data_IF_431724749370
#
_entry.id   IF_431724749370
#
_cell.length_a   1.000
_cell.length_b   1.000
_cell.length_c   1.000
_cell.angle_alpha   90.00
_cell.angle_beta   90.00
_cell.angle_gamma   90.00
#
_symmetry.space_group_name_H-M   'P 1'
#
loop_
_entity.id
_entity.type
_entity.pdbx_description
1 polymer ?
#
# COMPACT_ATOMS: atom_id res chain seq x y z
N UNK A 1 -7.25 0.16 -18.99
CA UNK A 1 -6.89 -1.28 -19.80
C UNK A 1 -7.43 -2.24 -18.79
N UNK A 2 -7.08 -3.05 -20.33
CA UNK A 2 -7.49 -4.69 -19.35
C UNK A 2 -6.60 -5.93 -19.09
N UNK A 3 -6.72 -6.75 -18.17
CA UNK A 3 -5.58 -7.88 -19.01
C UNK A 3 -6.92 -9.14 -19.06
N UNK A 4 -5.78 -9.90 -20.21
CA UNK A 4 -6.78 -10.97 -19.99
C UNK A 4 -6.05 -12.40 -20.02
N UNK A 5 -7.04 -13.37 -19.43
CA UNK A 5 -6.41 -14.43 -19.44
C UNK A 5 -6.46 -15.70 -20.51
N UNK A 6 -5.75 -15.94 -20.73
CA UNK A 6 -5.25 -16.50 -21.94
C UNK A 6 -5.14 -18.11 -22.28
N UNK A 7 -5.03 -18.76 -23.57
CA UNK A 7 -4.51 -20.32 -23.70
C UNK A 7 -3.83 -20.55 -25.14
N UNK A 8 -3.58 -21.30 -25.93
CA UNK A 8 -2.95 -21.28 -26.91
C UNK A 8 -4.52 -21.96 -27.99
N UNK A 9 -4.81 -21.31 -29.05
CA UNK A 9 -5.60 -21.81 -29.90
C UNK A 9 -5.17 -22.55 -30.03
N UNK A 10 -6.88 -23.58 -30.03
CA UNK A 10 -6.97 -25.31 -30.49
C UNK A 10 -6.21 -26.14 -29.74
N UNK A 11 -5.29 -25.42 -28.39
CA UNK A 11 -4.64 -26.06 -27.54
C UNK A 11 -5.37 -27.01 -26.89
N UNK A 12 -4.74 -27.98 -25.95
CA UNK A 12 -6.06 -28.91 -24.50
C UNK A 12 -6.67 -27.99 -23.78
N UNK A 13 -5.80 -27.37 -23.45
CA UNK A 13 -6.02 -26.30 -22.49
C UNK A 13 -7.30 -25.50 -23.27
N UNK A 14 -7.54 -25.04 -24.40
CA UNK A 14 -8.84 -24.21 -24.91
C UNK A 14 -9.61 -25.16 -25.30
N UNK A 15 -9.41 -26.54 -25.95
CA UNK A 15 -10.83 -27.42 -26.02
C UNK A 15 -11.52 -27.60 -24.13
N UNK A 16 -10.52 -27.77 -23.29
CA UNK A 16 -11.03 -27.87 -22.23
C UNK A 16 -12.18 -26.63 -21.59
N UNK A 17 -11.74 -25.54 -21.62
CA UNK A 17 -11.78 -24.18 -21.13
C UNK A 17 -13.54 -23.86 -22.30
N UNK A 18 -13.40 -24.17 -23.13
CA UNK A 18 -14.60 -24.09 -24.29
C UNK A 18 -15.20 -25.18 -24.20
N UNK A 19 -15.18 -26.28 -23.37
CA UNK A 19 -15.77 -27.38 -23.63
C UNK A 19 -17.47 -27.29 -22.60
N UNK A 20 -18.41 -27.97 -23.58
CA UNK A 20 -19.80 -27.08 -23.12
C UNK A 20 -20.33 -27.15 -21.32
N UNK A 21 -19.60 -27.83 -20.81
CA UNK A 21 -19.93 -28.10 -19.44
C UNK A 21 -19.08 -27.09 -18.73
N UNK A 22 -17.94 -26.17 -19.34
CA UNK A 22 -17.17 -25.49 -18.59
C UNK A 22 -17.40 -23.99 -18.83
N UNK A 23 -17.25 -23.46 -20.47
CA UNK A 23 -17.41 -22.22 -21.12
C UNK A 23 -16.57 -21.11 -20.68
N UNK A 24 -15.46 -21.39 -19.65
CA UNK A 24 -14.66 -20.39 -18.81
C UNK A 24 -14.51 -20.97 -17.87
N UNK A 25 -13.94 -20.02 -16.78
CA UNK A 25 -13.84 -20.28 -15.61
C UNK A 25 -14.11 -19.12 -14.25
N UNK A 26 -14.03 -19.56 -13.56
CA UNK A 26 -13.96 -18.63 -12.56
C UNK A 26 -13.17 -18.28 -11.49
N UNK A 27 -13.26 -17.44 -10.53
CA UNK A 27 -12.06 -16.68 -10.23
C UNK A 27 -11.51 -17.97 -9.55
N UNK A 28 -12.36 -18.24 -8.48
CA UNK A 28 -12.18 -19.30 -7.79
C UNK A 28 -11.33 -20.58 -8.66
N UNK A 29 -11.74 -21.28 -9.30
CA UNK A 29 -11.08 -22.26 -10.55
C UNK A 29 -9.17 -21.36 -11.37
N UNK A 30 -9.64 -20.23 -11.07
CA UNK A 30 -8.03 -19.81 -11.54
C UNK A 30 -7.57 -19.51 -9.83
N UNK A 31 -8.02 -18.73 -9.09
CA UNK A 31 -7.04 -18.80 -7.95
C UNK A 31 -6.42 -20.83 -7.65
N UNK A 32 -7.63 -21.67 -7.77
CA UNK A 32 -6.70 -22.40 -7.42
C UNK A 32 -5.97 -22.98 -8.80
N UNK A 33 -5.71 -23.14 -9.61
CA UNK A 33 -4.79 -23.08 -10.53
C UNK A 33 -3.58 -22.09 -10.22
N UNK A 34 -3.45 -20.66 -10.10
CA UNK A 34 -2.58 -20.11 -9.73
C UNK A 34 -1.58 -20.25 -8.50
N UNK A 35 -2.96 -20.79 -7.53
CA UNK A 35 -2.19 -19.99 -5.77
C UNK A 35 -1.29 -21.17 -5.82
N UNK A 36 -0.12 -21.20 -4.81
CA UNK A 36 0.81 -21.55 -4.21
C UNK A 36 0.58 -22.23 -2.62
N UNK A 37 -0.75 -22.00 -2.40
CA UNK A 37 -1.88 -22.28 -1.50
C UNK A 37 -1.70 -23.49 -1.86
N UNK A 38 -2.15 -24.56 -0.64
CA UNK A 38 -2.49 -25.91 -0.49
C UNK A 38 -4.04 -25.77 -0.30
N UNK A 39 -4.67 -27.08 -1.02
CA UNK A 39 -6.32 -26.87 -1.04
C UNK A 39 -6.95 -26.57 0.21
N UNK A 40 -6.30 -27.28 1.64
CA UNK A 40 -6.86 -26.66 3.17
C UNK A 40 -6.76 -25.35 3.08
N UNK A 41 -5.99 -24.40 2.83
CA UNK A 41 -5.71 -23.09 3.27
C UNK A 41 -6.49 -22.51 2.18
N UNK A 42 -7.10 -22.54 0.58
CA UNK A 42 -7.78 -22.17 0.13
C UNK A 42 -9.12 -22.67 0.60
N UNK A 43 -9.87 -24.06 1.06
CA UNK A 43 -10.88 -23.97 1.83
C UNK A 43 -10.80 -23.67 3.07
N UNK A 44 -9.93 -23.04 3.91
CA UNK A 44 -9.75 -22.27 4.98
C UNK A 44 -10.28 -20.78 4.57
N UNK A 45 -9.89 -20.21 3.48
CA UNK A 45 -9.91 -19.09 2.83
C UNK A 45 -11.25 -19.06 2.27
N UNK A 46 -12.68 -20.03 2.53
CA UNK A 46 -13.80 -20.02 1.52
C UNK A 46 -14.15 -20.13 0.38
N UNK A 47 -12.68 -20.83 -0.01
CA UNK A 47 -13.26 -21.49 -1.39
C UNK A 47 -14.27 -23.26 -1.13
N UNK A 48 -14.81 -23.61 -1.95
CA UNK A 48 -15.83 -24.53 -2.34
C UNK A 48 -14.70 -25.23 -3.21
N UNK A 49 -13.88 -26.10 -2.82
CA UNK A 49 -12.88 -27.24 -3.44
C UNK A 49 -14.05 -28.45 -4.49
N UNK A 50 -15.36 -28.64 -3.69
CA UNK A 50 -15.94 -29.68 -3.57
C UNK A 50 -16.87 -29.31 -5.19
N UNK A 51 -16.81 -27.90 -5.32
CA UNK A 51 -17.51 -26.99 -6.13
C UNK A 51 -16.56 -27.38 -7.47
N UNK A 52 -15.15 -26.09 -7.20
CA UNK A 52 -14.36 -26.14 -8.50
C UNK A 52 -13.43 -27.21 -8.54
N UNK A 53 -13.64 -28.53 -8.46
CA UNK A 53 -12.75 -29.71 -8.62
C UNK A 53 -13.19 -30.78 -8.82
N UNK A 54 -14.44 -31.47 -9.94
CA UNK A 54 -15.38 -32.35 -9.63
C UNK A 54 -15.10 -33.85 -9.69
N UNK A 55 -13.51 -34.10 -10.24
CA UNK A 55 -12.80 -34.96 -10.89
C UNK A 55 -11.35 -34.94 -10.35
N UNK A 56 -10.85 -34.19 -9.14
CA UNK A 56 -10.01 -34.17 -8.73
C UNK A 56 -9.35 -35.96 -8.38
N UNK A 57 -8.04 -36.45 -8.57
CA UNK A 57 -7.74 -37.17 -8.67
C UNK A 57 -6.69 -37.48 -7.05
N UNK A 58 -6.72 -36.60 -6.04
CA UNK A 58 -5.53 -36.14 -5.04
C UNK A 58 -4.34 -36.49 -5.08
N UNK A 59 -3.61 -36.49 -6.50
CA UNK A 59 -2.35 -36.42 -7.13
C UNK A 59 -1.59 -35.29 -6.62
N UNK A 60 -1.88 -34.19 -6.13
CA UNK A 60 -1.38 -33.09 -5.84
C UNK A 60 -0.87 -32.12 -6.76
N UNK A 61 -0.86 -32.82 -8.31
CA UNK A 61 -0.72 -32.14 -9.61
C UNK A 61 -2.40 -31.43 -9.86
N UNK A 62 -1.98 -30.15 -10.13
CA UNK A 62 -3.05 -29.50 -10.98
C UNK A 62 -3.10 -29.62 -12.60
N UNK A 63 -4.54 -30.70 -12.37
CA UNK A 63 -4.76 -30.61 -13.88
C UNK A 63 -6.08 -30.68 -14.27
N UNK A 64 -6.23 -30.14 -15.78
CA UNK A 64 -7.20 -30.02 -16.59
C UNK A 64 -8.36 -30.88 -16.00
N UNK A 65 -7.76 -32.36 -15.78
CA UNK A 65 -8.98 -33.39 -15.53
C UNK A 65 -9.51 -33.31 -14.49
N UNK A 66 -9.12 -32.57 -13.47
CA UNK A 66 -9.40 -31.84 -12.15
C UNK A 66 -11.07 -31.29 -12.13
N UNK A 67 -10.79 -30.02 -12.96
CA UNK A 67 -12.27 -29.32 -13.15
C UNK A 67 -13.24 -30.28 -13.96
N UNK A 68 -12.86 -31.54 -14.81
CA UNK A 68 -14.03 -32.45 -15.65
C UNK A 68 -13.17 -33.32 -16.25
N UNK A 69 -13.89 -34.20 -15.98
CA UNK A 69 -13.16 -35.81 -16.77
C UNK A 69 -12.95 -35.97 -18.01
N UNK A 70 -13.57 -35.28 -19.12
CA UNK A 70 -13.86 -35.02 -20.55
C UNK A 70 -12.06 -33.77 -20.85
N UNK A 71 -11.91 -33.38 -19.65
CA UNK A 71 -10.66 -32.79 -20.01
C UNK A 71 -9.61 -33.38 -20.23
N UNK A 72 -8.59 -33.62 -20.62
CA UNK A 72 -6.89 -33.64 -20.54
C UNK A 72 -6.16 -34.11 -18.99
N UNK A 73 -6.02 -35.17 -18.70
CA UNK A 73 -4.74 -35.60 -17.54
C UNK A 73 -3.68 -34.65 -17.71
N UNK A 74 -3.35 -33.22 -18.31
CA UNK A 74 -2.54 -32.61 -18.43
C UNK A 74 -2.00 -31.37 -17.24
N UNK A 75 -0.86 -31.64 -16.76
CA UNK A 75 -0.93 -30.55 -15.92
C UNK A 75 -1.26 -28.60 -16.48
N UNK A 76 -1.72 -28.05 -15.49
CA UNK A 76 -1.80 -27.00 -16.03
C UNK A 76 -0.69 -26.10 -15.67
N UNK A 77 0.15 -25.67 -16.75
CA UNK A 77 1.02 -24.89 -16.56
C UNK A 77 0.86 -23.31 -16.47
N UNK A 78 1.82 -22.41 -15.96
CA UNK A 78 1.05 -21.27 -15.60
C UNK A 78 2.51 -20.48 -16.03
N UNK A 79 2.27 -18.97 -16.84
CA UNK A 79 3.07 -18.29 -17.56
C UNK A 79 2.53 -16.66 -17.00
N UNK A 80 2.99 -15.78 -17.09
CA UNK A 80 2.43 -14.26 -16.93
C UNK A 80 3.80 -13.50 -16.50
N UNK A 81 3.07 -12.02 -16.23
CA UNK A 81 4.35 -10.91 -15.94
C UNK A 81 4.85 -11.25 -14.60
N UNK A 82 6.07 -11.01 -14.81
CA UNK A 82 7.11 -10.58 -13.32
C UNK A 82 6.76 -9.48 -12.30
N UNK A 83 7.28 -9.96 -11.11
CA UNK A 83 6.45 -9.17 -9.96
C UNK A 83 6.73 -7.33 -9.78
N UNK A 84 7.45 -6.99 -10.65
CA UNK A 84 7.38 -5.56 -11.36
C UNK A 84 6.54 -5.11 -11.44
N UNK A 85 5.93 -5.72 -12.40
CA UNK A 85 4.92 -5.94 -13.32
C UNK A 85 3.55 -5.31 -12.78
N UNK A 86 3.16 -4.03 -13.13
CA UNK A 86 1.75 -4.09 -12.54
C UNK A 86 0.27 -4.77 -13.47
N UNK A 87 0.83 -5.62 -14.03
CA UNK A 87 0.04 -6.98 -14.80
C UNK A 87 -0.27 -8.02 -13.87
N UNK A 88 0.85 -8.27 -12.94
CA UNK A 88 0.97 -9.12 -12.20
C UNK A 88 0.99 -8.53 -10.48
N UNK A 89 0.61 -7.26 -10.19
CA UNK A 89 -0.14 -7.06 -9.32
C UNK A 89 -1.79 -6.60 -9.62
N UNK A 90 -2.15 -6.69 -10.58
CA UNK A 90 -3.67 -6.68 -11.12
C UNK A 90 -4.48 -8.48 -10.97
N UNK A 91 -3.36 -9.06 -11.54
CA UNK A 91 -3.93 -10.46 -11.54
C UNK A 91 -3.74 -11.15 -10.19
N UNK A 92 -2.85 -10.69 -9.53
CA UNK A 92 -2.78 -11.40 -7.83
C UNK A 92 -4.10 -10.70 -7.34
N UNK A 93 -4.07 -9.39 -7.07
CA UNK A 93 -5.36 -8.64 -6.75
C UNK A 93 -6.64 -9.41 -6.90
N UNK A 94 -6.72 -9.89 -7.96
CA UNK A 94 -8.31 -10.17 -8.72
C UNK A 94 -8.41 -11.27 -8.43
N UNK A 95 -7.31 -12.33 -8.47
CA UNK A 95 -7.62 -13.54 -8.56
C UNK A 95 -6.86 -14.28 -6.83
N UNK A 96 -5.60 -13.86 -6.58
CA UNK A 96 -4.90 -14.85 -5.76
C UNK A 96 -5.77 -14.16 -3.84
N UNK A 97 -5.39 -12.87 -3.88
CA UNK A 97 -6.49 -12.44 -2.71
C UNK A 97 -6.99 -11.13 -2.80
N UNK A 98 -7.66 -10.74 -1.97
CA UNK A 98 -8.55 -9.66 -1.74
C UNK A 98 -7.22 -8.79 -0.67
N UNK A 99 -6.33 -7.63 -1.34
CA UNK A 99 -5.20 -7.10 -0.66
C UNK A 99 -3.93 -7.28 -0.06
N UNK A 100 -3.13 -8.51 -1.04
CA UNK A 100 -1.97 -9.01 -0.57
C UNK A 100 -0.88 -8.43 -0.21
N UNK A 101 -1.40 -6.85 -0.67
CA UNK A 101 -0.33 -6.00 -0.53
C UNK A 101 -0.47 -4.88 0.85
N UNK A 102 -2.01 -5.32 1.50
CA UNK A 102 -2.07 -4.92 2.51
C UNK A 102 -1.64 -5.29 4.16
N UNK A 103 -0.55 -5.00 5.07
CA UNK A 103 -0.02 -5.79 5.88
C UNK A 103 -1.84 -6.29 6.83
N UNK A 104 -1.84 -7.39 6.79
CA UNK A 104 -3.20 -7.98 7.79
C UNK A 104 -2.18 -8.52 8.91
N UNK A 105 -2.72 -7.92 10.08
CA UNK A 105 -2.32 -9.26 10.84
C UNK A 105 -2.81 -10.05 10.96
N UNK A 106 -1.79 -11.33 11.20
CA UNK A 106 -2.39 -13.23 11.11
C UNK A 106 -2.68 -13.55 9.96
N UNK A 107 -2.36 -13.18 8.90
CA UNK A 107 -2.53 -13.62 7.80
C UNK A 107 -1.09 -14.20 6.67
N UNK A 108 -1.22 -15.39 6.46
CA UNK A 108 0.05 -15.92 5.40
C UNK A 108 -0.25 -15.17 4.27
N UNK A 109 1.02 -14.70 3.45
CA UNK A 109 0.71 -13.94 2.40
C UNK A 109 1.08 -15.35 1.59
N UNK A 110 -0.64 -14.87 -0.19
CA UNK A 110 -1.00 -15.67 -0.80
C UNK A 110 0.59 -15.64 -2.03
N UNK A 111 0.59 -16.51 -3.00
CA UNK A 111 1.69 -16.43 -3.53
C UNK A 111 1.51 -17.18 -4.62
N UNK A 112 2.08 -16.62 -6.20
CA UNK A 112 2.39 -17.93 -7.04
C UNK A 112 3.18 -19.09 -7.03
N UNK A 113 2.48 -20.40 -7.03
CA UNK A 113 3.40 -21.32 -6.99
C UNK A 113 5.14 -20.82 -7.62
N UNK A 114 6.33 -20.85 -7.44
CA UNK A 114 7.43 -20.64 -7.92
C UNK A 114 8.09 -21.80 -8.16
N UNK A 115 8.91 -21.73 -9.90
CA UNK A 115 9.57 -22.92 -9.85
C UNK A 115 10.87 -23.37 -9.15
N UNK A 116 11.83 -24.60 -9.52
CA UNK A 116 12.86 -24.65 -8.53
C UNK A 116 13.88 -23.39 -8.83
N UNK A 117 14.49 -22.93 -7.94
CA UNK A 117 15.68 -21.96 -7.54
C UNK A 117 16.76 -22.25 -8.85
N UNK A 118 17.06 -23.53 -9.32
CA UNK A 118 18.09 -24.08 -9.94
C UNK A 118 17.30 -23.91 -11.63
N UNK A 119 16.12 -23.30 -12.01
CA UNK A 119 15.68 -22.91 -13.03
C UNK A 119 15.80 -21.24 -13.14
N UNK A 120 16.47 -20.59 -12.14
CA UNK A 120 16.72 -19.28 -12.33
C UNK A 120 18.09 -19.07 -12.32
N UNK A 121 18.51 -17.80 -13.18
CA UNK A 121 19.96 -17.55 -13.29
C UNK A 121 20.04 -15.63 -13.08
N UNK A 122 21.15 -15.37 -12.51
CA UNK A 122 20.91 -13.56 -12.30
C UNK A 122 21.36 -13.04 -13.71
N UNK A 123 20.48 -11.96 -14.25
CA UNK A 123 20.44 -11.38 -15.04
C UNK A 123 20.55 -9.88 -15.06
N UNK A 124 22.00 -9.29 -14.87
CA UNK A 124 21.66 -7.67 -14.52
C UNK A 124 21.10 -7.65 -13.07
N UNK A 125 21.24 -8.21 -12.25
CA UNK A 125 20.66 -7.99 -10.93
C UNK A 125 19.39 -8.36 -10.57
N UNK A 126 18.78 -9.26 -11.64
CA UNK A 126 17.68 -9.68 -11.69
C UNK A 126 17.73 -11.41 -11.57
N UNK A 127 16.58 -11.93 -11.17
CA UNK A 127 16.34 -13.13 -11.36
C UNK A 127 15.73 -13.37 -12.52
N UNK A 128 15.82 -13.81 -13.22
CA UNK A 128 15.26 -14.61 -14.85
C UNK A 128 15.15 -15.55 -14.67
N UNK A 129 14.09 -16.28 -15.27
CA UNK A 129 14.07 -18.29 -15.61
C UNK A 129 14.98 -18.57 -16.96
N UNK A 130 15.77 -19.16 -16.79
CA UNK A 130 16.36 -20.07 -18.00
C UNK A 130 15.56 -19.97 -19.23
N UNK A 131 14.14 -20.12 -19.25
CA UNK A 131 13.98 -20.46 -20.53
C UNK A 131 13.53 -18.42 -21.59
N UNK A 132 13.69 -17.55 -20.54
CA UNK A 132 13.85 -16.75 -21.35
C UNK A 132 14.96 -16.30 -22.45
N UNK A 133 15.96 -17.49 -21.80
CA UNK A 133 17.63 -17.45 -22.76
C UNK A 133 17.69 -18.23 -23.96
N UNK A 134 16.66 -19.50 -24.09
CA UNK A 134 16.78 -20.43 -24.65
C UNK A 134 16.25 -20.18 -26.12
N UNK A 135 16.57 -20.87 -27.08
CA UNK A 135 15.96 -20.77 -28.55
C UNK A 135 14.76 -21.72 -28.75
N UNK A 136 13.99 -21.31 -29.70
CA UNK A 136 12.84 -22.18 -29.78
C UNK A 136 12.38 -23.70 -29.83
N UNK A 137 13.75 -24.01 -30.16
CA UNK A 137 13.85 -25.52 -30.13
C UNK A 137 14.01 -25.94 -29.10
N UNK A 138 14.99 -25.73 -28.32
CA UNK A 138 14.94 -25.06 -26.23
C UNK A 138 13.75 -25.40 -25.92
N UNK A 139 13.64 -24.15 -26.07
CA UNK A 139 12.05 -23.80 -25.54
C UNK A 139 10.87 -25.03 -25.71
N UNK A 140 10.72 -25.43 -26.86
CA UNK A 140 9.62 -26.68 -27.18
C UNK A 140 9.79 -27.66 -26.52
N UNK A 141 11.38 -27.89 -26.46
CA UNK A 141 12.04 -29.62 -25.79
C UNK A 141 11.96 -29.44 -24.58
N UNK A 142 12.00 -28.33 -23.64
CA UNK A 142 11.63 -27.76 -22.31
C UNK A 142 10.26 -28.00 -22.11
N UNK A 143 9.45 -27.20 -22.41
CA UNK A 143 8.13 -27.41 -22.46
C UNK A 143 7.20 -28.00 -23.03
N UNK A 144 7.96 -29.48 -23.47
CA UNK A 144 7.18 -30.71 -23.85
C UNK A 144 7.23 -31.77 -22.37
N UNK A 145 6.21 -32.39 -22.22
CA UNK A 145 5.81 -33.34 -21.42
C UNK A 145 7.42 -34.24 -21.72
N UNK A 146 7.58 -34.16 -20.07
CA UNK A 146 8.89 -35.21 -19.20
C UNK A 146 10.43 -33.60 -19.68
N UNK A 147 10.07 -32.82 -20.46
CA UNK A 147 11.08 -31.84 -20.54
C UNK A 147 12.10 -31.52 -19.37
N UNK A 148 12.09 -31.65 -18.64
CA UNK A 148 12.26 -31.41 -17.29
C UNK A 148 12.03 -29.98 -16.31
N UNK A 149 10.85 -29.66 -16.66
CA UNK A 149 10.33 -28.52 -16.61
C UNK A 149 9.23 -28.92 -15.11
N UNK A 150 9.25 -28.68 -13.71
CA UNK A 150 8.07 -28.38 -12.78
C UNK A 150 6.79 -28.54 -13.02
N UNK A 151 5.40 -29.21 -12.66
CA UNK A 151 4.26 -29.27 -13.20
C UNK A 151 3.82 -27.87 -12.17
N UNK A 152 2.48 -27.22 -12.54
CA UNK A 152 2.49 -26.24 -12.43
C UNK A 152 2.72 -25.19 -11.33
N UNK A 153 4.43 -24.56 -11.99
CA UNK A 153 5.20 -23.74 -11.34
C UNK A 153 5.06 -22.72 -12.61
N UNK A 154 4.76 -21.71 -11.49
CA UNK A 154 4.40 -20.04 -12.28
C UNK A 154 5.77 -19.71 -12.66
N UNK A 155 6.14 -19.69 -14.17
CA UNK A 155 7.47 -18.83 -15.24
C UNK A 155 7.17 -17.22 -15.51
N UNK A 156 7.60 -16.49 -14.38
CA UNK A 156 7.21 -15.10 -14.97
C UNK A 156 8.26 -14.91 -16.29
N UNK A 157 7.89 -13.30 -16.43
CA UNK A 157 8.67 -12.72 -17.66
C UNK A 157 8.33 -10.92 -17.57
N UNK A 158 9.40 -10.08 -17.50
CA UNK A 158 8.58 -9.09 -18.06
C UNK A 158 8.68 -8.47 -19.37
N UNK A 159 8.53 -9.80 -20.27
CA UNK A 159 8.04 -9.41 -21.66
C UNK A 159 7.33 -10.42 -21.82
N UNK A 160 6.10 -9.46 -22.44
CA UNK A 160 4.35 -10.14 -22.84
C UNK A 160 5.14 -10.42 -23.88
N UNK A 161 5.77 -10.92 -25.07
CA UNK A 161 6.03 -11.56 -26.23
C UNK A 161 6.56 -12.95 -25.77
N UNK A 162 7.50 -13.20 -24.55
CA UNK A 162 8.37 -14.35 -24.23
C UNK A 162 6.88 -15.18 -23.37
N UNK A 163 5.96 -14.70 -22.74
CA UNK A 163 5.24 -15.08 -22.17
C UNK A 163 3.86 -15.44 -23.14
N UNK A 164 3.77 -15.08 -24.28
CA UNK A 164 2.86 -15.80 -25.36
C UNK A 164 3.88 -16.46 -26.16
N UNK A 165 4.94 -16.17 -26.57
CA UNK A 165 5.53 -17.72 -27.08
C UNK A 165 5.26 -18.88 -26.38
N UNK A 166 5.84 -18.84 -24.53
CA UNK A 166 5.46 -20.33 -24.14
C UNK A 166 4.21 -20.67 -24.23
N UNK A 167 2.82 -19.37 -23.94
CA UNK A 167 1.63 -19.95 -24.11
C UNK A 167 1.50 -20.98 -25.34
N UNK A 168 1.69 -20.24 -26.11
CA UNK A 168 1.90 -21.15 -27.92
C UNK A 168 2.25 -22.39 -27.64
N UNK A 169 3.53 -22.63 -27.00
CA UNK A 169 4.43 -23.69 -27.23
C UNK A 169 3.56 -24.68 -26.27
N UNK A 170 3.02 -24.45 -25.25
CA UNK A 170 2.82 -25.17 -24.60
C UNK A 170 1.09 -25.70 -24.56
N UNK A 171 0.61 -26.70 -25.01
CA UNK A 171 -0.43 -27.22 -24.81
C UNK A 171 -1.97 -27.74 -23.60
N UNK A 172 -0.70 -27.98 -22.50
CA UNK A 172 -1.41 -27.66 -20.77
C UNK A 172 -1.36 -25.95 -20.26
N UNK A 173 -0.56 -24.97 -21.51
CA UNK A 173 -0.54 -23.46 -20.14
C UNK A 173 -2.08 -22.70 -20.49
N UNK A 174 -1.79 -22.34 -19.22
CA UNK A 174 -2.52 -20.83 -19.26
C UNK A 174 -1.78 -20.21 -18.48
N UNK A 175 -1.83 -18.40 -19.17
CA UNK A 175 -1.56 -17.53 -18.83
C UNK A 175 -2.27 -16.00 -18.81
N UNK A 176 -1.73 -15.47 -18.03
CA UNK A 176 -2.36 -13.63 -18.25
C UNK A 176 -1.39 -12.78 -19.22
N UNK A 177 -1.70 -11.80 -19.57
CA UNK A 177 -1.07 -11.03 -20.15
C UNK A 177 -2.05 -9.40 -20.67
N UNK A 178 -1.47 -8.17 -20.77
CA UNK A 178 -2.40 -7.36 -21.30
C UNK A 178 -3.26 -7.41 -22.45
N UNK A 179 -4.30 -6.87 -22.36
CA UNK A 179 -5.68 -7.27 -23.20
C UNK A 179 -4.96 -6.74 -24.94
N UNK A 180 -3.63 -5.55 -24.70
CA UNK A 180 -3.38 -5.54 -26.05
C UNK A 180 -2.66 -6.59 -26.97
N UNK A 181 -1.80 -7.33 -26.00
CA UNK A 181 -0.70 -7.97 -26.63
C UNK A 181 -1.48 -9.56 -27.47
N UNK A 182 -2.43 -10.10 -26.57
CA UNK A 182 -3.37 -11.20 -27.19
C UNK A 182 -4.08 -11.26 -28.31
N UNK A 183 -4.34 -9.98 -29.27
CA UNK A 183 -4.84 -9.73 -29.78
C UNK A 183 -4.28 -10.22 -31.14
N UNK A 184 -3.04 -10.18 -31.30
CA UNK A 184 -1.80 -10.09 -32.22
C UNK A 184 -1.74 -11.10 -32.45
N UNK A 185 -2.30 -12.47 -31.68
CA UNK A 185 -1.38 -13.74 -31.78
C UNK A 185 -2.44 -14.65 -32.08
N UNK A 186 -2.00 -16.22 -31.87
CA UNK A 186 -3.17 -17.92 -31.96
C UNK A 186 -3.59 -17.81 -30.56
N UNK A 187 -3.36 -16.79 -29.66
CA UNK A 187 -4.20 -17.51 -28.38
C UNK A 187 -5.23 -16.26 -28.22
N UNK A 188 -6.42 -17.72 -27.57
CA UNK A 188 -7.86 -17.15 -27.27
C UNK A 188 -7.64 -16.71 -26.02
N UNK A 189 -8.90 -16.07 -25.61
CA UNK A 189 -9.14 -15.48 -23.78
C UNK A 189 -10.28 -16.79 -23.40
N UNK A 190 -10.07 -16.64 -22.27
CA UNK A 190 -10.88 -17.69 -21.35
C UNK A 190 -11.92 -16.53 -20.49
N UNK A 191 -13.39 -16.73 -21.24
CA UNK A 191 -14.50 -16.28 -20.40
C UNK A 191 -14.51 -16.25 -18.97
N UNK A 192 -14.50 -15.43 -18.39
CA UNK A 192 -14.11 -15.45 -16.63
C UNK A 192 -15.63 -14.96 -15.93
N UNK A 193 -15.97 -15.86 -15.17
CA UNK A 193 -17.36 -15.67 -14.20
C UNK A 193 -16.30 -15.25 -12.85
N UNK A 194 -16.65 -14.21 -12.07
CA UNK A 194 -16.52 -13.25 -10.86
C UNK A 194 -16.44 -13.71 -9.38
N UNK A 195 -17.18 -14.95 -9.81
CA UNK A 195 -17.29 -16.17 -8.31
C UNK A 195 -16.09 -16.58 -7.41
N UNK A 196 -15.67 -16.38 -6.53
CA UNK A 196 -14.37 -16.23 -5.74
C UNK A 196 -14.35 -17.48 -5.33
N UNK A 197 -15.96 -17.97 -5.01
CA UNK A 197 -15.63 -19.39 -4.06
C UNK A 197 -16.45 -20.71 -4.58
N UNK A 198 -16.70 -20.53 -5.74
CA UNK A 198 -17.54 -22.24 -6.57
C UNK A 198 -16.72 -22.08 -7.82
N UNK A 199 -17.03 -23.12 -8.30
CA UNK A 199 -16.59 -23.57 -10.00
C UNK A 199 -17.68 -22.82 -11.00
N UNK A 200 -17.45 -23.15 -11.77
CA UNK A 200 -18.84 -23.28 -13.42
C UNK A 200 -19.63 -23.82 -12.79
N UNK A 201 -19.59 -24.82 -12.35
CA UNK A 201 -20.93 -25.80 -12.34
C UNK A 201 -22.35 -25.26 -11.62
N UNK A 202 -21.47 -24.99 -10.45
CA UNK A 202 -21.99 -24.24 -9.40
C UNK A 202 -22.26 -22.62 -8.89
N UNK A 203 -21.84 -21.93 -9.98
CA UNK A 203 -21.79 -20.51 -9.84
C UNK A 203 -23.31 -20.06 -10.85
N UNK A 204 -23.11 -19.01 -9.81
CA UNK A 204 -24.37 -18.16 -10.44
C UNK A 204 -24.40 -16.91 -11.53
N UNK A 205 -22.88 -16.71 -11.35
CA UNK A 205 -22.52 -15.81 -11.12
C UNK A 205 -22.18 -15.49 -14.03
N UNK A 206 -22.24 -14.65 -13.94
CA UNK A 206 -22.27 -14.47 -15.56
C UNK A 206 -20.79 -14.99 -16.15
N UNK A 207 -20.34 -15.68 -17.80
CA UNK A 207 -19.57 -16.13 -17.92
C UNK A 207 -19.51 -14.58 -18.87
N UNK A 208 -18.11 -13.60 -18.55
CA UNK A 208 -17.70 -12.41 -19.16
C UNK A 208 -16.52 -12.88 -20.05
N UNK A 209 -16.50 -12.76 -21.60
CA UNK A 209 -15.28 -12.54 -22.50
C UNK A 209 -15.12 -11.23 -22.24
N UNK A 210 -14.08 -11.18 -22.58
CA UNK A 210 -12.87 -9.94 -22.62
C UNK A 210 -13.20 -9.39 -24.06
N UNK A 211 -13.56 -8.04 -24.16
CA UNK A 211 -13.79 -7.59 -25.35
C UNK A 211 -13.28 -6.12 -25.10
N UNK A 212 -13.06 -4.96 -26.17
CA UNK A 212 -13.16 -3.61 -26.32
C UNK A 212 -14.45 -3.09 -25.57
N UNK A 213 -15.42 -3.59 -25.70
CA UNK A 213 -16.84 -3.71 -25.53
C UNK A 213 -17.26 -4.25 -24.21
N UNK A 214 -16.71 -4.93 -23.71
CA UNK A 214 -16.95 -5.93 -22.10
C UNK A 214 -15.99 -4.80 -21.24
N UNK A 215 -15.11 -4.46 -21.76
CA UNK A 215 -13.58 -4.01 -20.94
C UNK A 215 -14.55 -1.91 -20.63
N UNK A 216 -14.67 -1.46 -21.82
CA UNK A 216 -15.42 0.20 -21.73
C UNK A 216 -16.42 0.12 -21.06
N UNK A 217 -17.41 -0.75 -21.23
CA UNK A 217 -19.19 -0.46 -20.79
C UNK A 217 -18.82 -1.18 -19.10
N UNK A 218 -17.73 -2.06 -18.94
CA UNK A 218 -17.42 -2.35 -17.35
C UNK A 218 -18.11 -3.78 -17.02
N UNK A 219 -18.81 -4.69 -18.13
CA UNK A 219 -19.04 -5.82 -17.86
C UNK A 219 -18.15 -6.93 -17.76
N UNK A 220 -16.81 -6.65 -18.21
CA UNK A 220 -15.72 -7.68 -17.83
C UNK A 220 -14.76 -6.84 -16.66
N UNK A 221 -15.33 -6.56 -15.25
CA UNK A 221 -15.01 -5.81 -14.10
C UNK A 221 -13.95 -6.65 -13.79
N UNK A 222 -13.59 -8.02 -13.85
CA UNK A 222 -12.57 -8.78 -12.31
C UNK A 222 -11.12 -8.38 -13.18
N UNK A 223 -11.12 -8.02 -14.57
CA UNK A 223 -9.44 -7.49 -15.07
C UNK A 223 -9.26 -6.52 -15.74
N UNK A 224 -10.52 -5.28 -15.46
CA UNK A 224 -10.21 -3.62 -16.16
C UNK A 224 -9.76 -3.09 -15.19
N UNK A 225 -9.18 -2.08 -15.53
CA UNK A 225 -8.43 -1.00 -14.51
C UNK A 225 -8.77 -0.09 -15.33
N UNK A 226 -8.61 1.14 -15.10
CA UNK A 226 -8.33 2.97 -15.11
C UNK A 226 -6.89 3.01 -15.27
N UNK A 227 -6.38 3.69 -16.23
CA UNK A 227 -4.99 4.52 -16.23
C UNK A 227 -5.07 6.06 -15.90
N UNK A 228 -4.54 6.09 -14.91
CA UNK A 228 -4.21 7.82 -14.48
C UNK A 228 -3.52 8.44 -15.48
N UNK A 229 -3.74 9.72 -15.28
CA UNK A 229 -3.13 10.72 -15.73
C UNK A 229 -2.52 11.46 -14.57
N UNK A 230 -1.64 11.48 -14.24
CA UNK A 230 -0.95 12.82 -12.76
C UNK A 230 -0.61 14.28 -14.02
N UNK A 231 -1.80 14.92 -13.74
CA UNK A 231 -1.36 16.60 -14.08
C UNK A 231 -1.46 17.62 -12.97
N UNK A 232 -0.04 17.88 -13.51
CA UNK A 232 0.37 19.02 -12.76
C UNK A 232 -0.53 20.64 -13.05
N UNK A 233 -1.64 20.65 -12.49
CA UNK A 233 -2.36 21.78 -12.42
C UNK A 233 -1.78 23.14 -12.27
N UNK A 234 -0.31 23.51 -11.70
CA UNK A 234 0.24 24.68 -12.07
C UNK A 234 1.18 24.55 -13.71
N UNK A 235 1.14 23.62 -13.94
CA UNK A 235 1.44 23.55 -15.24
C UNK A 235 0.54 23.25 -16.35
N UNK A 236 -0.15 23.39 -16.01
CA UNK A 236 -1.84 22.61 -16.91
C UNK A 236 -1.95 23.49 -18.42
N UNK A 237 -1.05 24.53 -18.70
CA UNK A 237 -0.55 25.67 -19.69
C UNK A 237 -0.06 24.12 -20.82
N UNK A 238 1.07 23.52 -20.21
CA UNK A 238 1.93 23.02 -21.19
C UNK A 238 0.78 21.09 -21.46
N UNK A 239 -0.25 20.78 -20.35
CA UNK A 239 -0.40 19.32 -21.15
C UNK A 239 -2.06 19.64 -21.49
N UNK A 240 -2.14 20.95 -22.04
CA UNK A 240 -3.88 21.21 -22.47
C UNK A 240 -4.11 20.57 -23.59
N UNK A 241 -3.38 20.93 -24.58
CA UNK A 241 -3.49 19.99 -25.90
C UNK A 241 -3.13 19.06 -26.20
N UNK A 242 -2.05 18.04 -25.56
CA UNK A 242 -1.86 16.67 -25.20
C UNK A 242 -3.27 16.05 -24.42
N UNK A 243 -4.03 16.74 -23.64
CA UNK A 243 -5.26 15.99 -23.13
C UNK A 243 -6.61 16.31 -23.82
N UNK A 244 -6.52 17.36 -24.56
CA UNK A 244 -7.42 18.01 -25.82
C UNK A 244 -7.35 16.74 -26.59
N UNK A 245 -6.30 16.37 -27.51
CA UNK A 245 -6.18 15.55 -28.12
C UNK A 245 -6.65 14.08 -27.97
N UNK A 246 -5.88 13.70 -27.00
CA UNK A 246 -6.14 12.14 -26.42
C UNK A 246 -7.52 12.20 -26.35
N UNK A 247 -8.49 12.78 -25.68
CA UNK A 247 -9.81 12.89 -24.90
C UNK A 247 -10.67 13.32 -26.59
N UNK A 248 -9.95 13.41 -27.68
CA UNK A 248 -10.71 13.77 -28.97
C UNK A 248 -11.28 12.16 -29.65
N UNK A 249 -12.15 12.59 -30.63
CA UNK A 249 -12.30 11.19 -31.13
C UNK A 249 -11.03 10.53 -32.47
N UNK A 250 -10.20 11.71 -32.49
CA UNK A 250 -8.81 11.40 -33.15
C UNK A 250 -8.01 10.29 -32.06
N UNK A 251 -7.90 11.25 -31.55
CA UNK A 251 -7.09 10.15 -30.18
C UNK A 251 -7.27 9.01 -29.73
N UNK A 252 -8.85 8.94 -29.28
CA UNK A 252 -9.33 7.45 -28.69
C UNK A 252 -9.25 6.81 -29.90
N UNK A 253 -9.64 7.43 -30.81
CA UNK A 253 -9.12 6.26 -32.12
C UNK A 253 -7.51 5.49 -31.91
N UNK A 254 -6.52 6.18 -32.29
CA UNK A 254 -5.30 6.20 -32.11
C UNK A 254 -4.85 5.47 -30.57
N UNK A 255 -5.48 5.39 -29.37
CA UNK A 255 -5.29 4.80 -28.02
C UNK A 255 -5.79 3.22 -28.84
N UNK A 256 -6.46 3.23 -29.36
CA UNK A 256 -7.07 1.56 -29.49
C UNK A 256 -6.27 0.96 -31.09
N UNK A 257 -5.78 2.22 -32.19
CA UNK A 257 -5.25 1.69 -33.31
C UNK A 257 -3.27 1.81 -33.24
N UNK A 258 -2.69 2.64 -32.18
CA UNK A 258 -1.57 2.84 -32.02
C UNK A 258 -0.76 1.94 -30.32
N UNK A 259 -1.66 2.40 -29.78
CA UNK A 259 -1.53 1.93 -28.12
C UNK A 259 -1.97 0.83 -27.70
N UNK A 260 -3.15 0.12 -28.56
CA UNK A 260 -4.11 -1.19 -28.41
C UNK A 260 -4.77 -1.25 -27.32
N UNK A 261 -4.85 0.23 -26.87
CA UNK A 261 -5.47 -0.07 -25.40
C UNK A 261 -7.36 0.22 -25.83
N UNK A 262 -8.10 -0.33 -24.76
CA UNK A 262 -9.22 0.30 -25.17
C UNK A 262 -9.58 1.78 -24.49
N UNK A 263 -10.71 2.67 -25.66
CA UNK A 263 -11.24 3.67 -25.44
C UNK A 263 -12.01 4.24 -23.76
N UNK A 264 -12.16 5.20 -23.24
CA UNK A 264 -12.57 5.65 -22.27
C UNK A 264 -13.92 5.67 -22.73
N UNK A 265 -15.35 5.79 -22.06
CA UNK A 265 -16.53 5.44 -21.86
C UNK A 265 -17.08 6.66 -22.17
N UNK A 266 -17.88 6.97 -22.99
CA UNK A 266 -18.38 8.63 -23.04
C UNK A 266 -18.99 9.29 -21.71
N UNK A 267 -19.00 8.81 -20.61
CA UNK A 267 -19.61 9.38 -19.32
C UNK A 267 -17.86 10.08 -19.21
N UNK A 268 -16.70 9.40 -18.87
CA UNK A 268 -15.39 9.53 -18.53
C UNK A 268 -14.98 10.63 -19.58
N UNK A 269 -15.28 10.56 -20.79
CA UNK A 269 -14.91 11.47 -21.87
C UNK A 269 -15.32 12.95 -21.74
N UNK A 270 -16.87 12.76 -21.33
CA UNK A 270 -17.15 14.24 -20.96
C UNK A 270 -17.22 14.95 -20.09
N UNK A 271 -16.80 14.07 -19.00
CA UNK A 271 -16.42 14.17 -17.88
C UNK A 271 -14.71 15.31 -17.84
N UNK A 272 -13.97 14.64 -18.62
CA UNK A 272 -12.62 14.88 -18.95
C UNK A 272 -12.42 16.10 -19.95
N UNK A 273 -13.66 16.35 -20.83
CA UNK A 273 -13.83 17.29 -21.94
C UNK A 273 -14.24 18.31 -21.10
N UNK A 274 -15.06 18.53 -19.87
CA UNK A 274 -15.37 19.30 -19.09
C UNK A 274 -14.08 20.23 -18.47
N UNK A 275 -13.55 19.60 -18.07
CA UNK A 275 -12.31 19.68 -17.20
C UNK A 275 -11.20 20.04 -17.62
N UNK A 276 -11.25 19.85 -19.24
CA UNK A 276 -10.13 20.11 -20.17
C UNK A 276 -10.57 21.83 -20.37
N UNK A 277 -12.15 22.30 -20.38
CA UNK A 277 -12.42 23.79 -20.93
C UNK A 277 -12.39 24.37 -19.24
N UNK A 278 -12.49 23.50 -18.28
CA UNK A 278 -12.18 24.94 -17.03
C UNK A 278 -10.66 24.76 -16.63
N UNK A 279 -9.60 24.46 -17.81
CA UNK A 279 -8.53 24.60 -17.35
C UNK A 279 -7.77 23.68 -16.25
N UNK A 280 -8.75 22.48 -16.07
CA UNK A 280 -7.76 21.33 -14.80
C UNK A 280 -9.32 21.54 -14.18
N UNK A 281 -8.88 20.51 -12.81
CA UNK A 281 -10.28 20.30 -11.87
C UNK A 281 -9.79 20.64 -10.13
N UNK A 282 -10.76 21.68 -10.35
CA UNK A 282 -10.82 22.54 -8.92
C UNK A 282 -11.09 21.86 -7.66
N UNK A 283 -11.09 20.71 -7.50
CA UNK A 283 -11.18 19.66 -6.82
C UNK A 283 -10.33 18.90 -6.85
N UNK A 284 -9.44 18.83 -7.64
CA UNK A 284 -7.52 17.76 -8.01
C UNK A 284 -6.75 19.31 -7.71
N UNK A 285 -6.93 20.36 -7.64
CA UNK A 285 -6.04 21.01 -6.69
C UNK A 285 -5.46 20.32 -6.14
N UNK A 286 -3.89 20.48 -5.54
CA UNK A 286 -3.12 19.55 -4.21
C UNK A 286 -4.07 19.36 -2.77
N UNK A 287 -5.11 18.64 -3.04
CA UNK A 287 -5.53 18.22 -2.02
C UNK A 287 -4.61 17.73 -0.88
N UNK A 288 -3.94 18.66 0.39
CA UNK A 288 -3.26 17.83 0.73
C UNK A 288 -3.68 17.29 2.27
N UNK A 289 -3.61 15.75 1.95
CA UNK A 289 -4.50 14.36 2.56
C UNK A 289 -3.78 14.46 4.13
N UNK A 290 -4.15 15.04 5.09
CA UNK A 290 -3.17 14.91 6.54
C UNK A 290 -2.68 13.69 6.69
N UNK A 291 -1.73 13.07 6.87
CA UNK A 291 -0.88 12.13 7.26
C UNK A 291 -2.05 11.29 8.45
N UNK A 292 -2.01 9.91 7.67
CA UNK A 292 -2.97 8.97 8.77
C UNK A 292 -2.03 9.34 10.56
N UNK A 293 -1.00 9.44 10.34
CA UNK A 293 -0.24 9.79 11.87
C UNK A 293 1.15 10.54 11.55
N UNK A 294 1.50 11.34 13.03
CA UNK A 294 2.80 11.77 12.66
C UNK A 294 3.61 10.91 13.51
N UNK A 295 5.07 10.64 12.90
CA UNK A 295 5.87 10.22 14.05
C UNK A 295 6.07 10.76 15.48
N UNK A 296 6.45 10.04 16.71
CA UNK A 296 6.88 10.70 17.54
C UNK A 296 7.61 11.74 17.57
N UNK A 297 7.77 12.64 18.64
CA UNK A 297 8.34 14.05 18.83
C UNK A 297 7.62 15.19 17.56
N UNK A 298 6.50 14.59 16.75
CA UNK A 298 6.29 14.97 15.32
C UNK A 298 4.88 15.55 15.61
N UNK A 299 4.21 16.73 15.48
CA UNK A 299 2.90 17.37 15.50
C UNK A 299 2.13 17.57 14.64
N UNK A 300 1.07 17.43 14.00
CA UNK A 300 0.21 17.76 12.81
C UNK A 300 -0.07 19.26 12.62
N UNK A 301 1.07 20.03 11.40
CA UNK A 301 0.74 20.95 11.16
C UNK A 301 -0.68 21.79 9.96
N UNK A 302 -1.53 22.23 9.72
CA UNK A 302 -2.38 22.87 9.23
C UNK A 302 -2.27 24.25 8.61
N UNK A 303 -1.59 24.61 7.48
CA UNK A 303 -1.10 25.83 7.29
C UNK A 303 -2.13 26.19 5.58
N UNK A 304 -3.18 27.23 6.26
CA UNK A 304 -4.60 27.60 5.10
C UNK A 304 -3.48 28.46 3.83
N UNK A 305 -3.76 27.84 2.75
CA UNK A 305 -3.44 28.59 1.50
C UNK A 305 -4.14 28.53 0.56
N UNK A 306 -4.10 29.71 -0.14
CA UNK A 306 -5.09 30.06 -1.39
C UNK A 306 -4.76 29.39 -1.94
N UNK A 307 -5.41 28.39 -3.52
CA UNK A 307 -5.22 28.06 -4.35
C UNK A 307 -5.04 28.50 -5.49
N UNK A 308 -4.62 28.40 -6.57
CA UNK A 308 -4.80 29.07 -8.16
C UNK A 308 -6.15 28.99 -8.56
N UNK A 309 -6.99 28.70 -7.95
CA UNK A 309 -8.39 29.32 -8.24
C UNK A 309 -9.34 29.88 -7.28
N UNK A 310 -8.23 30.71 -6.64
CA UNK A 310 -9.10 30.91 -5.41
C UNK A 310 -9.62 30.74 -4.14
N UNK A 311 -9.85 29.05 -4.07
CA UNK A 311 -10.66 28.50 -3.19
C UNK A 311 -9.47 28.07 -2.03
N UNK A 312 -9.72 28.73 -0.59
CA UNK A 312 -9.06 28.32 0.52
C UNK A 312 -8.82 27.07 1.17
N UNK A 313 -7.84 26.40 1.06
CA UNK A 313 -7.17 24.92 1.49
C UNK A 313 -6.34 24.81 2.44
N UNK A 314 -6.26 23.52 3.04
CA UNK A 314 -5.22 23.04 4.08
C UNK A 314 -4.02 22.49 3.43
N UNK A 315 -2.73 22.86 3.77
CA UNK A 315 -1.75 21.98 3.83
C UNK A 315 -1.15 21.35 4.85
N UNK A 316 -0.88 19.77 5.09
CA UNK A 316 -0.78 19.50 6.27
C UNK A 316 0.39 19.05 6.34
N UNK A 317 1.20 19.01 7.65
CA UNK A 317 2.51 18.94 7.46
C UNK A 317 3.13 18.54 8.59
N UNK A 318 4.31 17.32 9.03
CA UNK A 318 4.49 16.86 10.15
C UNK A 318 5.76 17.92 10.92
N UNK A 319 5.06 18.60 11.37
CA UNK A 319 6.81 19.46 12.21
C UNK A 319 6.80 18.89 13.62
N UNK A 320 8.58 18.81 13.93
CA UNK A 320 8.64 18.61 15.32
C UNK A 320 7.92 19.42 16.31
N UNK A 321 7.53 18.96 17.79
CA UNK A 321 7.14 19.50 18.52
C UNK A 321 7.74 20.71 19.30
N UNK A 322 7.57 22.06 19.06
CA UNK A 322 8.06 23.00 19.68
C UNK A 322 8.55 23.09 20.99
N UNK A 323 9.50 23.39 21.56
CA UNK A 323 10.04 23.80 22.95
C UNK A 323 8.67 23.69 24.14
N UNK A 324 8.50 23.14 25.08
CA UNK A 324 7.43 23.47 26.25
C UNK A 324 6.44 22.59 25.89
N UNK A 325 6.39 21.46 24.29
CA UNK A 325 5.32 20.39 24.08
C UNK A 325 6.31 18.85 23.62
N UNK A 326 5.62 18.08 23.85
CA UNK A 326 6.09 16.55 23.61
C UNK A 326 4.74 15.81 22.83
N UNK A 327 5.84 15.14 22.04
CA UNK A 327 4.95 13.74 21.73
C UNK A 327 5.22 12.15 21.84
N UNK A 328 4.78 11.24 22.69
CA UNK A 328 5.18 9.90 23.17
C UNK A 328 5.26 9.10 22.04
N UNK A 329 3.96 9.17 20.93
CA UNK A 329 3.99 8.19 19.90
C UNK A 329 3.36 8.14 18.81
N UNK A 330 3.18 7.91 17.83
CA UNK A 330 2.48 8.25 16.48
C UNK A 330 1.10 8.16 16.51
N UNK A 331 0.22 7.71 17.78
CA UNK A 331 -0.90 7.47 17.95
C UNK A 331 -1.69 8.69 18.62
N UNK A 332 -0.95 9.69 18.71
CA UNK A 332 -1.48 10.68 19.96
C UNK A 332 -1.75 11.70 18.52
N UNK A 333 -2.45 12.47 18.19
CA UNK A 333 -2.80 12.93 17.04
C UNK A 333 -1.89 14.25 17.13
N UNK A 334 -1.41 15.07 17.89
CA UNK A 334 -0.79 16.16 18.58
C UNK A 334 0.49 16.19 18.93
N UNK A 335 1.26 17.29 19.25
CA UNK A 335 1.99 17.86 20.48
C UNK A 335 1.46 18.18 21.80
N UNK A 336 1.87 17.75 22.79
CA UNK A 336 1.17 18.30 24.02
C UNK A 336 1.59 19.19 24.32
N UNK A 337 1.49 20.18 25.35
CA UNK A 337 2.31 21.25 26.34
C UNK A 337 2.25 20.57 27.78
N UNK A 338 3.49 20.74 27.77
CA UNK A 338 4.32 20.22 28.86
C UNK A 338 3.13 20.75 30.49
N UNK A 339 2.96 20.26 31.45
CA UNK A 339 1.98 20.41 32.41
C UNK A 339 3.25 21.66 33.43
N UNK A 340 2.51 22.42 34.20
CA UNK A 340 2.96 22.86 35.09
C UNK A 340 3.71 22.40 36.25
N UNK A 341 5.07 21.95 36.51
CA UNK A 341 5.79 21.53 37.09
C UNK A 341 6.70 20.51 35.81
N UNK A 342 6.60 20.85 34.45
CA UNK A 342 7.42 20.24 33.61
C UNK A 342 7.72 20.64 32.47
N UNK A 343 8.78 20.20 31.83
CA UNK A 343 9.46 21.38 30.62
C UNK A 343 9.73 20.58 29.33
N UNK A 344 9.95 20.93 28.32
CA UNK A 344 10.45 20.87 27.48
C UNK A 344 11.41 21.32 26.93
N UNK A 345 13.18 21.18 26.78
CA UNK A 345 13.71 22.02 26.39
C UNK A 345 14.63 21.86 24.39
N UNK A 346 14.21 20.71 24.12
CA UNK A 346 14.24 20.35 22.29
C UNK A 346 13.39 20.16 21.73
N UNK A 347 13.58 20.87 20.14
CA UNK A 347 12.29 20.57 19.39
C UNK A 347 12.44 18.75 19.42
N UNK A 348 11.15 18.57 19.04
CA UNK A 348 10.84 17.13 18.82
C UNK A 348 10.80 16.52 20.12
N UNK A 349 11.17 16.81 21.18
CA UNK A 349 10.68 16.43 22.60
C UNK A 349 9.46 15.08 22.60
N UNK A 350 9.61 13.97 22.81
CA UNK A 350 9.23 12.50 23.28
C UNK A 350 7.76 12.47 24.63
N UNK A 351 8.96 13.23 25.34
CA UNK A 351 8.18 13.74 26.95
C UNK A 351 8.40 14.62 27.56
N UNK A 352 7.77 15.21 28.31
CA UNK A 352 8.31 16.38 29.16
C UNK A 352 8.72 16.13 30.49
N UNK A 353 9.79 16.53 30.84
CA UNK A 353 10.54 16.15 31.71
C UNK A 353 10.43 17.15 32.99
N UNK A 354 10.33 16.60 34.14
CA UNK A 354 10.11 17.70 35.00
C UNK A 354 10.79 17.97 35.96
N UNK A 355 10.83 19.14 36.70
CA UNK A 355 11.94 20.14 37.41
C UNK A 355 12.28 19.48 37.73
N UNK A 356 13.36 19.61 38.40
CA UNK A 356 14.50 19.33 39.54
C UNK A 356 14.22 20.23 40.65
N UNK A 357 14.25 19.63 41.82
CA UNK A 357 13.96 20.39 43.05
C UNK A 357 14.87 21.58 42.78
N UNK A 358 14.21 22.98 43.30
CA UNK A 358 14.92 24.10 43.41
C UNK A 358 14.51 25.02 42.59
N UNK A 359 14.04 24.27 41.23
CA UNK A 359 13.52 24.54 39.87
C UNK A 359 11.94 24.33 39.96
N UNK A 360 11.07 25.41 38.98
CA UNK A 360 9.85 25.55 38.69
C UNK A 360 9.44 25.87 37.22
N UNK A 361 8.35 25.10 36.56
CA UNK A 361 7.80 25.66 35.59
C UNK A 361 6.32 26.16 35.49
N UNK A 362 6.21 26.99 36.18
CA UNK A 362 5.18 27.95 36.18
C UNK A 362 3.76 27.65 35.42
N UNK A 363 3.96 27.74 34.37
CA UNK A 363 3.31 27.94 32.81
C UNK A 363 3.15 26.47 32.13
N UNK A 364 1.83 25.96 31.96
CA UNK A 364 1.89 25.03 30.61
C UNK A 364 2.28 25.76 29.37
N UNK A 365 3.29 24.56 28.78
CA UNK A 365 3.85 25.20 27.86
C UNK A 365 5.35 25.48 27.92
N UNK A 366 5.88 25.35 29.30
CA UNK A 366 7.44 25.71 29.48
C UNK A 366 8.35 24.97 28.76
N UNK A 367 9.32 25.68 28.32
CA UNK A 367 10.43 25.27 27.53
C UNK A 367 11.87 24.96 28.43
N UNK A 368 11.85 25.77 29.85
CA UNK A 368 12.94 25.47 30.52
C UNK A 368 12.35 25.62 32.18
N UNK A 369 12.99 25.50 33.09
CA UNK A 369 12.57 24.85 34.47
C UNK A 369 13.50 26.69 35.21
N UNK A 370 12.85 27.43 35.99
CA UNK A 370 13.03 28.66 36.05
C UNK A 370 13.58 28.23 37.93
N UNK A 371 14.65 28.91 38.31
CA UNK A 371 15.11 28.56 40.22
C UNK A 371 14.47 29.26 40.47
N UNK A 372 14.36 28.84 41.97
CA UNK A 372 13.27 29.37 42.40
C UNK A 372 14.65 30.57 43.07
N UNK A 373 13.43 31.96 43.69
CA UNK A 373 14.29 33.22 44.33
C UNK A 373 14.80 32.79 45.64
N UNK A 374 16.00 33.88 45.98
CA UNK A 374 16.51 33.40 47.75
C UNK A 374 15.32 33.67 48.04
N UNK A 375 15.79 32.72 49.29
CA UNK A 375 13.97 32.42 50.46
C UNK A 375 13.24 31.73 49.75
N UNK A 376 12.85 31.00 48.93
CA UNK A 376 12.15 30.28 48.31
C UNK A 376 13.16 29.25 47.95
N UNK A 377 12.10 28.08 47.93
CA UNK A 377 12.35 26.51 47.62
C UNK A 377 11.05 26.04 46.67
N UNK A 378 11.51 24.65 46.10
CA UNK A 378 10.47 23.86 45.61
C UNK A 378 11.26 22.47 45.78
N UNK A 379 10.59 21.93 46.79
CA UNK A 379 11.56 20.80 47.53
C UNK A 379 11.17 19.25 46.74
N UNK A 380 10.32 19.27 45.97
CA UNK A 380 9.91 17.94 45.08
C UNK A 380 10.27 18.09 43.96
N UNK A 381 10.81 17.01 42.98
CA UNK A 381 10.83 17.35 41.38
C UNK A 381 8.94 16.98 40.78
N UNK A 382 9.07 18.20 39.70
CA UNK A 382 7.87 18.54 39.16
C UNK A 382 6.74 19.68 40.11
N UNK A 383 8.00 20.50 40.74
CA UNK A 383 7.14 21.72 41.14
C UNK A 383 6.40 22.68 40.53
N UNK A 384 5.43 23.39 40.48
CA UNK A 384 5.24 24.41 39.64
C UNK A 384 5.16 25.65 40.17
N UNK A 385 5.07 25.64 41.62
CA UNK A 385 5.65 26.90 42.27
C UNK A 385 6.52 27.14 43.29
N UNK A 386 6.95 28.35 43.77
CA UNK A 386 8.34 28.28 44.91
C UNK A 386 7.77 28.81 46.10
N UNK A 387 7.94 27.79 47.50
CA UNK A 387 7.18 27.96 48.50
C UNK A 387 8.65 28.95 49.35
N UNK A 388 8.00 30.02 50.47
CA UNK A 388 8.46 30.67 51.28
C UNK A 388 9.69 30.37 51.98
N UNK A 389 10.53 30.41 53.09
CA UNK A 389 11.28 29.90 54.00
C UNK A 389 10.61 30.66 55.15
N UNK A 390 10.27 29.42 55.93
CA UNK A 390 9.55 29.76 57.53
C UNK A 390 11.28 30.96 58.31
N UNK A 391 10.11 31.72 59.02
CA UNK A 391 11.12 32.41 60.37
C UNK A 391 12.45 31.65 60.96
N UNK A 392 13.48 32.08 60.69
CA UNK A 392 14.63 31.50 61.42
C UNK A 392 15.48 30.44 60.08
N UNK A 393 14.60 30.32 59.37
CA UNK A 393 15.14 29.66 58.06
C UNK A 393 16.01 30.47 56.52
N UNK A 394 16.62 29.92 55.81
CA UNK A 394 17.38 30.73 54.86
C UNK A 394 17.35 29.74 53.32
N UNK A 395 16.69 29.92 52.46
CA UNK A 395 17.10 29.78 51.01
C UNK A 395 17.80 30.45 50.09
N UNK A 396 19.48 29.92 50.02
CA UNK A 396 20.52 31.11 49.80
C UNK A 396 21.43 29.85 49.01
N UNK A 397 22.62 29.88 47.75
CA UNK A 397 22.13 30.77 46.73
C UNK A 397 20.96 30.21 46.06
N UNK A 398 20.22 31.33 44.91
CA UNK A 398 19.03 30.84 44.25
C UNK A 398 19.37 29.46 43.37
N UNK A 399 17.67 28.57 43.95
CA UNK A 399 17.67 27.24 43.39
C UNK A 399 17.68 26.28 44.52
N UNK A 400 17.48 26.72 46.01
CA UNK A 400 17.25 25.55 46.38
C UNK A 400 16.18 24.37 47.00
N UNK A 401 16.35 23.15 47.22
CA UNK A 401 15.11 22.45 47.21
C UNK A 401 14.69 22.75 48.43
N UNK A 402 15.47 23.27 50.08
CA UNK A 402 14.87 23.13 50.79
C UNK A 402 15.45 24.60 51.80
N UNK A 403 14.86 24.62 52.76
CA UNK A 403 15.20 25.66 53.81
C UNK A 403 16.55 25.21 54.66
N UNK A 404 17.66 25.62 55.00
CA UNK A 404 18.68 25.51 55.75
C UNK A 404 18.12 26.91 57.30
N UNK A 405 18.40 25.91 58.15
CA UNK A 405 18.27 26.60 59.22
C UNK A 405 19.34 27.74 59.29
N UNK A 406 19.45 29.18 59.99
CA UNK A 406 19.96 29.91 60.73
C UNK A 406 21.21 29.53 61.32
N UNK A 407 22.19 29.85 61.37
CA UNK A 407 23.44 29.61 61.97
C UNK A 407 23.02 30.31 63.13
N UNK A 408 23.47 29.01 64.63
CA UNK A 408 23.54 30.28 66.18
C UNK A 408 24.33 31.71 65.88
N UNK A 409 23.39 32.56 66.50
CA UNK A 409 23.85 34.05 66.79
C UNK A 409 22.97 34.85 65.40
N UNK A 410 22.51 34.06 64.52
CA UNK A 410 21.71 35.08 63.25
C UNK A 410 20.23 34.73 63.14
N UNK A 411 19.41 35.41 63.05
CA UNK A 411 18.14 35.42 62.96
C UNK A 411 17.88 35.54 61.58
N UNK A 412 16.24 35.39 61.12
CA UNK A 412 15.83 35.58 59.75
C UNK A 412 14.18 35.98 60.41
N UNK A 413 13.42 37.24 59.67
CA UNK A 413 12.10 37.67 59.46
C UNK A 413 11.47 36.81 58.33
N UNK A 414 10.34 36.41 58.80
CA UNK A 414 9.20 36.06 57.72
C UNK A 414 9.57 36.81 56.27
N UNK A 415 9.51 36.69 55.21
CA UNK A 415 9.44 37.53 53.97
C UNK A 415 10.61 38.43 53.66
N UNK A 416 11.36 38.56 54.83
CA UNK A 416 13.06 39.04 54.59
C UNK A 416 13.64 39.07 53.59
N UNK A 417 13.99 40.52 53.30
CA UNK A 417 15.08 39.93 51.85
C UNK A 417 16.60 39.69 52.37
N UNK A 418 17.28 38.79 51.48
CA UNK A 418 18.83 38.55 51.67
C UNK A 418 18.71 37.65 52.40
N UNK A 419 20.21 37.26 52.87
CA UNK A 419 20.23 35.69 54.11
C UNK A 419 20.47 36.22 55.46
N UNK A 420 20.86 35.18 56.54
CA UNK A 420 20.13 35.43 57.88
C UNK A 420 21.68 36.27 58.34
N UNK A 421 20.88 37.22 58.96
CA UNK A 421 21.20 38.58 59.99
C UNK A 421 21.79 37.89 61.56
N UNK A 422 22.91 38.71 61.72
CA UNK A 422 23.73 38.21 62.81
C UNK A 422 22.75 39.25 64.07
N UNK A 423 22.31 38.50 65.11
CA UNK A 423 21.88 38.79 66.24
C UNK A 423 22.73 40.33 66.51
N UNK A 424 22.02 41.55 67.01
CA UNK A 424 23.41 42.53 67.70
C UNK A 424 23.43 41.72 69.32
N UNK A 425 24.33 42.40 69.48
CA UNK A 425 25.76 42.10 70.58
C UNK A 425 25.08 42.00 72.07
N UNK A 426 24.42 41.54 72.82
CA UNK A 426 23.79 41.71 73.73
C UNK A 426 22.27 40.69 74.21
#
# INVERSE_FOLDING_TARGET
DGLAVVVADGSSAHRCVTHPALGGMTLAMLRWAFSGWTDQQLMDDGIDLASVLKNDNNNSIKEWSDFHADCPRLPINIYGAGDQSGTHQLFGEAVLCKSCFGEKPGYAREYFRECSRSQFTEHHGHMVHELEFMDANATHAYLAPGGGRTPNCYIPSERDEKVLEWILADGGAIGYLGFAYYQQASAVSVAIAADRTKGIMDTEEALVEDSAASITDGAYAVFRRELFLNVDNARWHLAADYLTYGFSDQGQKEVVTKAKSVRVNAAIRARMESRIREQGNRKADFVSVPPSSCPAGVGLKAEPFRNRWGTDKLNYTCEPCAPGRAKLTAEAAECESCLPGQFANASGALRCDFCEPGRVASQRGSPACTACGENTFAAAPGSSSCNNCSAGDVAAPRGQSKCDRCELGSYREEGAAGGCRRCPRG
#
